data_IF_950279860199
#
_entry.id   IF_950279860199
#
_cell.length_a   1.000
_cell.length_b   1.000
_cell.length_c   1.000
_cell.angle_alpha   90.00
_cell.angle_beta   90.00
_cell.angle_gamma   90.00
#
_symmetry.space_group_name_H-M   'P 1'
#
loop_
_entity.id
_entity.type
_entity.pdbx_description
1 polymer ?
#
# COMPACT_ATOMS: atom_id res chain seq x y z
N UNK A 1 -52.06 36.63 45.20
CA UNK A 1 -50.89 35.25 44.83
C UNK A 1 -51.14 35.18 43.46
N UNK A 2 -49.81 35.63 42.57
CA UNK A 2 -49.67 35.82 41.16
C UNK A 2 -48.61 34.70 40.91
N UNK A 3 -48.76 32.95 40.85
CA UNK A 3 -47.55 32.86 40.23
C UNK A 3 -47.33 32.31 38.84
N UNK A 4 -45.43 33.05 38.88
CA UNK A 4 -44.89 32.93 38.16
C UNK A 4 -44.06 31.77 37.65
N UNK A 5 -44.71 31.52 36.04
CA UNK A 5 -44.42 30.77 35.18
C UNK A 5 -42.52 31.17 34.94
N UNK A 6 -41.77 30.49 34.81
CA UNK A 6 -40.38 30.40 34.08
C UNK A 6 -40.84 29.35 32.77
N UNK A 7 -40.83 30.12 31.63
CA UNK A 7 -40.09 29.29 30.87
C UNK A 7 -38.81 28.89 30.39
N UNK A 8 -38.47 27.43 30.38
CA UNK A 8 -36.97 27.20 29.84
C UNK A 8 -37.34 27.13 28.54
N UNK A 9 -36.62 27.82 27.81
CA UNK A 9 -35.70 27.40 26.81
C UNK A 9 -34.68 26.51 26.68
N UNK A 10 -34.48 25.51 25.80
CA UNK A 10 -33.79 24.76 25.65
C UNK A 10 -32.93 25.10 24.41
N UNK A 11 -31.36 25.80 25.31
CA UNK A 11 -29.90 25.61 24.30
C UNK A 11 -29.97 24.64 23.36
N UNK A 12 -30.25 24.66 22.24
CA UNK A 12 -29.23 24.09 21.40
C UNK A 12 -27.70 24.11 20.84
N UNK A 13 -27.46 23.44 21.40
CA UNK A 13 -25.92 23.52 21.38
C UNK A 13 -25.37 23.14 19.92
N UNK A 14 -25.43 24.06 18.69
CA UNK A 14 -24.86 23.47 17.22
C UNK A 14 -23.74 22.82 17.60
N UNK A 15 -23.26 22.16 17.33
CA UNK A 15 -22.30 21.00 17.02
C UNK A 15 -21.72 21.36 15.68
N UNK A 16 -20.58 22.14 15.54
CA UNK A 16 -20.17 22.23 14.49
C UNK A 16 -19.33 21.38 13.74
N UNK A 17 -19.63 20.56 13.00
CA UNK A 17 -18.57 19.57 12.69
C UNK A 17 -17.25 20.63 11.62
N UNK A 18 -16.60 21.13 11.91
CA UNK A 18 -14.83 21.23 11.36
C UNK A 18 -15.03 19.93 10.39
N UNK A 19 -15.46 19.86 9.15
CA UNK A 19 -14.69 18.91 8.40
C UNK A 19 -12.94 18.96 9.03
N UNK A 20 -12.05 18.09 8.99
CA UNK A 20 -11.12 17.84 9.06
C UNK A 20 -10.83 18.41 6.90
N UNK A 21 -9.82 18.97 6.54
CA UNK A 21 -9.32 19.82 5.61
C UNK A 21 -8.76 17.98 4.57
N UNK A 22 -9.55 18.03 3.46
CA UNK A 22 -9.33 17.35 3.00
C UNK A 22 -7.62 16.90 2.64
N UNK A 23 -6.93 15.82 2.75
CA UNK A 23 -5.61 15.29 2.41
C UNK A 23 -5.58 15.23 1.58
N UNK A 24 -3.99 15.65 1.13
CA UNK A 24 -3.68 16.27 -0.35
C UNK A 24 -2.24 16.37 -0.41
N UNK A 25 -1.97 15.48 -1.55
CA UNK A 25 -0.45 14.96 -1.83
C UNK A 25 0.00 15.97 -2.38
N UNK A 26 -0.31 16.81 -2.63
CA UNK A 26 0.65 18.12 -3.69
C UNK A 26 1.63 18.72 -2.30
N UNK A 27 0.89 18.28 -1.24
CA UNK A 27 2.53 19.21 -0.50
C UNK A 27 3.72 18.16 -0.26
N UNK A 28 3.66 17.12 -0.70
CA UNK A 28 4.91 16.09 -1.09
C UNK A 28 6.11 16.83 -1.28
N UNK A 29 7.54 16.84 -0.86
CA UNK A 29 8.57 16.85 -1.53
C UNK A 29 8.89 15.71 -3.02
N UNK A 30 9.98 16.39 -3.89
CA UNK A 30 9.94 15.76 -5.03
C UNK A 30 11.26 14.92 -5.08
N UNK A 31 11.08 13.84 -5.22
CA UNK A 31 12.47 12.94 -5.82
C UNK A 31 12.52 11.63 -4.86
N UNK A 32 13.52 10.83 -4.85
CA UNK A 32 14.05 10.20 -3.83
C UNK A 32 14.16 9.90 -2.94
N UNK A 33 13.57 9.22 -1.88
CA UNK A 33 13.47 9.12 -0.40
C UNK A 33 12.59 10.27 0.01
N UNK A 34 11.94 11.21 -0.69
CA UNK A 34 11.36 12.21 -0.59
C UNK A 34 10.46 12.66 0.38
N UNK A 35 10.64 13.64 1.49
CA UNK A 35 9.63 13.65 2.71
C UNK A 35 8.59 13.89 2.09
N UNK A 36 7.26 13.25 2.96
CA UNK A 36 5.86 13.25 2.93
C UNK A 36 5.42 14.66 3.43
N UNK A 37 6.12 15.06 3.92
CA UNK A 37 5.87 16.50 4.93
C UNK A 37 4.27 16.52 5.63
N UNK A 38 4.14 15.04 6.40
CA UNK A 38 3.14 14.67 6.84
C UNK A 38 1.80 14.24 6.44
N UNK A 39 1.79 14.45 4.84
CA UNK A 39 0.82 12.91 4.30
C UNK A 39 1.13 11.72 4.67
N UNK A 40 0.04 11.41 5.27
CA UNK A 40 -0.11 9.54 5.56
C UNK A 40 -0.87 9.24 4.67
N UNK A 41 -0.45 8.41 3.82
CA UNK A 41 -1.14 7.28 2.55
C UNK A 41 -2.58 6.76 3.63
N UNK A 42 -3.47 6.74 2.24
CA UNK A 42 -4.60 6.15 2.98
C UNK A 42 -5.72 7.06 4.20
N UNK A 43 -6.76 6.55 3.79
CA UNK A 43 -7.67 7.36 5.15
C UNK A 43 -7.36 6.69 6.64
N UNK A 44 -7.80 7.14 7.88
CA UNK A 44 -7.53 7.08 9.24
C UNK A 44 -7.98 5.64 9.36
N UNK A 45 -8.90 5.40 8.65
CA UNK A 45 -9.83 4.17 8.96
C UNK A 45 -9.51 2.93 8.08
N UNK A 46 -8.26 2.62 7.40
CA UNK A 46 -7.72 2.13 6.84
C UNK A 46 -6.65 1.36 7.54
N UNK A 47 -6.72 -0.15 7.39
CA UNK A 47 -6.16 -1.09 8.24
C UNK A 47 -4.44 -1.04 8.69
N UNK A 48 -3.69 -0.34 7.70
CA UNK A 48 -2.55 0.59 8.00
C UNK A 48 -2.55 1.72 9.02
N UNK A 49 -3.65 2.52 9.32
CA UNK A 49 -3.30 3.64 10.21
C UNK A 49 -4.81 3.45 11.42
N UNK A 50 -4.75 2.30 11.24
CA UNK A 50 -5.93 1.75 12.87
C UNK A 50 -4.61 1.79 14.22
N UNK A 51 -5.35 2.43 15.19
CA UNK A 51 -4.73 2.02 16.32
C UNK A 51 -5.16 0.72 16.94
N UNK A 52 -4.12 -0.02 17.16
CA UNK A 52 -4.37 -1.48 17.77
C UNK A 52 -4.37 -1.85 18.97
N UNK A 53 -3.37 -0.75 19.58
CA UNK A 53 -3.45 -1.00 21.07
C UNK A 53 -4.19 -1.65 22.16
N UNK A 54 -5.23 -1.61 21.77
CA UNK A 54 -6.62 -1.76 21.99
C UNK A 54 -7.17 -3.05 21.60
N UNK A 55 -6.69 -3.42 20.47
CA UNK A 55 -8.05 -4.45 19.93
C UNK A 55 -7.51 -6.06 21.05
N UNK A 56 -7.95 -6.92 20.66
CA UNK A 56 -8.24 -8.22 21.24
C UNK A 56 -6.96 -9.02 20.85
N UNK A 57 -6.37 -9.65 21.67
CA UNK A 57 -5.03 -10.72 21.55
C UNK A 57 -5.92 -11.89 20.90
N UNK A 58 -5.12 -12.24 20.27
CA UNK A 58 -6.09 -13.57 19.64
C UNK A 58 -5.41 -15.43 20.23
N UNK A 59 -6.52 -16.35 20.47
CA UNK A 59 -6.27 -17.10 22.01
C UNK A 59 -5.25 -17.67 21.11
N UNK A 60 -4.48 -17.64 20.70
CA UNK A 60 -3.35 -18.88 19.99
C UNK A 60 -2.33 -18.23 19.98
N UNK A 61 -2.48 -17.01 20.04
CA UNK A 61 -1.10 -15.64 20.21
C UNK A 61 0.48 -16.18 20.81
N UNK A 62 0.42 -17.22 21.79
CA UNK A 62 1.16 -17.85 22.72
C UNK A 62 1.97 -19.14 21.46
N UNK A 63 0.78 -19.62 20.88
CA UNK A 63 1.58 -20.76 20.15
C UNK A 63 1.84 -20.45 18.51
N UNK A 64 1.83 -19.21 18.22
CA UNK A 64 1.65 -18.61 16.94
C UNK A 64 3.69 -17.94 16.96
N UNK A 65 3.69 -17.39 18.16
CA UNK A 65 5.04 -17.07 18.53
C UNK A 65 5.84 -18.04 18.74
N UNK A 66 5.77 -18.95 19.53
CA UNK A 66 5.93 -20.17 19.70
C UNK A 66 6.89 -20.79 18.29
N UNK A 67 5.67 -20.82 17.38
CA UNK A 67 6.09 -21.41 15.96
C UNK A 67 7.22 -20.87 14.90
N UNK A 68 7.07 -19.25 15.31
CA UNK A 68 7.98 -18.18 14.84
C UNK A 68 9.19 -18.41 15.34
N UNK A 69 9.28 -19.07 17.18
CA UNK A 69 10.68 -19.02 17.86
C UNK A 69 10.65 -17.68 18.16
N UNK A 70 10.02 -17.95 20.04
CA UNK A 70 10.25 -17.07 21.22
C UNK A 70 11.47 -16.02 21.13
N UNK A 71 12.34 -16.41 20.47
CA UNK A 71 13.55 -15.80 20.90
C UNK A 71 14.53 -14.85 19.49
N UNK A 72 13.70 -15.28 18.24
CA UNK A 72 13.45 -14.71 16.75
C UNK A 72 13.91 -13.31 17.23
N UNK A 73 14.64 -12.47 16.94
CA UNK A 73 14.59 -11.01 17.09
C UNK A 73 14.30 -10.51 15.72
N UNK A 74 13.44 -9.08 16.53
CA UNK A 74 13.21 -8.11 15.18
C UNK A 74 14.53 -7.65 15.17
N UNK A 75 14.43 -7.63 13.00
CA UNK A 75 15.17 -7.33 12.69
C UNK A 75 14.40 -5.58 11.53
N UNK A 76 15.53 -4.87 11.50
CA UNK A 76 15.31 -3.73 10.65
C UNK A 76 16.16 -4.19 9.55
N UNK A 77 15.59 -4.51 8.41
CA UNK A 77 16.05 -4.59 7.11
C UNK A 77 16.06 -3.59 6.38
N UNK A 78 16.64 -2.07 6.68
CA UNK A 78 16.55 -1.07 5.70
C UNK A 78 18.10 0.04 6.75
N UNK A 79 18.60 0.39 6.52
CA UNK A 79 19.18 1.74 7.30
C UNK A 79 20.42 2.52 6.20
N UNK A 80 21.28 3.33 7.06
CA UNK A 80 22.13 3.97 5.91
C UNK A 80 23.44 3.43 4.96
N UNK A 81 23.54 3.65 4.43
CA UNK A 81 24.73 3.40 3.59
C UNK A 81 24.35 2.02 2.53
N UNK A 82 25.31 0.90 2.02
CA UNK A 82 25.31 0.01 1.39
C UNK A 82 25.79 -0.97 2.05
N UNK A 83 25.01 -2.30 1.55
CA UNK A 83 25.81 -3.59 2.01
C UNK A 83 25.82 -4.34 0.55
N UNK A 84 27.09 -5.07 0.47
CA UNK A 84 27.50 -5.58 -0.89
C UNK A 84 27.37 -4.62 -1.90
N UNK A 85 27.30 -3.35 -1.70
CA UNK A 85 27.01 -2.45 -2.74
C UNK A 85 25.53 -1.72 -3.50
N UNK A 86 24.84 -2.71 -2.47
CA UNK A 86 23.29 -2.01 -2.37
C UNK A 86 22.52 -1.47 -1.90
N UNK A 87 22.35 -0.73 -2.36
CA UNK A 87 21.17 0.39 -0.41
C UNK A 87 20.64 -0.94 0.29
N UNK A 88 20.27 -0.53 1.87
CA UNK A 88 19.38 -1.37 2.74
C UNK A 88 18.56 -0.97 2.72
N UNK A 89 16.82 -1.59 2.54
CA UNK A 89 15.70 -1.01 2.39
C UNK A 89 14.84 -0.98 0.72
N UNK A 90 14.07 -0.56 0.92
CA UNK A 90 13.11 -0.45 -0.31
C UNK A 90 13.11 1.12 -0.76
N UNK A 91 13.40 1.48 -2.00
CA UNK A 91 13.86 2.87 -1.92
C UNK A 91 12.16 2.89 -2.49
N UNK A 92 11.66 4.70 -2.38
CA UNK A 92 10.63 4.80 -3.73
C UNK A 92 11.28 6.55 -3.78
N UNK A 93 10.34 6.88 -5.44
CA UNK A 93 9.91 8.19 -5.50
C UNK A 93 8.91 9.07 -5.55
N UNK A 94 9.30 9.96 -5.32
CA UNK A 94 7.66 11.16 -4.68
C UNK A 94 8.10 12.10 -6.77
N UNK A 95 6.78 11.57 -7.51
CA UNK A 95 7.09 12.24 -9.13
C UNK A 95 5.64 13.53 -9.13
N UNK A 96 6.02 14.23 -10.41
CA UNK A 96 5.12 15.22 -10.69
C UNK A 96 5.46 15.55 -12.15
N UNK A 97 4.34 15.46 -12.65
CA UNK A 97 4.17 15.30 -14.39
C UNK A 97 5.02 14.31 -15.23
N UNK A 98 5.16 13.12 -14.15
CA UNK A 98 6.16 12.41 -14.50
C UNK A 98 4.79 11.71 -16.17
N UNK A 99 6.05 11.23 -17.31
CA UNK A 99 5.42 10.64 -18.46
C UNK A 99 5.04 8.64 -18.59
N UNK A 100 3.65 8.88 -18.68
CA UNK A 100 3.32 7.32 -18.64
C UNK A 100 4.00 6.39 -19.56
N UNK A 101 4.38 5.26 -19.40
CA UNK A 101 5.68 4.47 -19.42
C UNK A 101 4.31 2.65 -19.78
N UNK A 102 4.67 2.13 -20.63
CA UNK A 102 3.76 0.97 -20.75
C UNK A 102 4.41 -0.25 -19.65
N UNK A 103 3.71 -0.96 -18.84
CA UNK A 103 4.17 -2.11 -18.39
C UNK A 103 3.85 -3.50 -18.77
N UNK A 104 4.90 -4.28 -19.07
CA UNK A 104 4.70 -5.50 -19.54
C UNK A 104 4.82 -6.45 -18.55
N UNK A 105 3.85 -7.32 -18.21
CA UNK A 105 3.75 -8.22 -17.55
C UNK A 105 4.80 -9.69 -17.53
N UNK A 106 5.46 -10.01 -16.99
CA UNK A 106 6.23 -11.67 -17.10
C UNK A 106 5.93 -12.64 -15.73
N UNK A 107 4.95 -12.34 -15.15
CA UNK A 107 4.53 -13.48 -13.73
C UNK A 107 3.26 -13.54 -13.70
N UNK A 108 2.63 -12.49 -13.01
CA UNK A 108 1.21 -12.40 -12.83
C UNK A 108 0.20 -10.90 -12.91
N UNK A 109 0.15 -11.39 -14.60
CA UNK A 109 -0.20 -10.30 -15.38
C UNK A 109 -1.73 -10.13 -15.46
N UNK A 110 -2.61 -11.20 -14.81
CA UNK A 110 -3.90 -11.70 -14.41
C UNK A 110 -4.17 -10.94 -13.32
N UNK A 111 -3.39 -10.99 -12.16
CA UNK A 111 -3.33 -10.59 -10.62
C UNK A 111 -3.26 -9.27 -10.57
N UNK A 112 -2.48 -8.31 -11.55
CA UNK A 112 -2.32 -7.04 -11.73
C UNK A 112 -2.94 -6.09 -12.61
N UNK A 113 -2.28 -4.79 -11.98
CA UNK A 113 -2.88 -3.44 -12.30
C UNK A 113 -2.34 -3.44 -13.91
N UNK A 114 -3.37 -2.77 -15.07
CA UNK A 114 -2.64 -2.75 -16.29
C UNK A 114 -2.37 -1.61 -16.34
N UNK A 115 -0.50 -1.17 -17.23
CA UNK A 115 -0.59 0.38 -17.76
C UNK A 115 -1.31 0.92 -18.03
N UNK A 116 -1.47 2.39 -18.27
CA UNK A 116 0.20 2.86 -18.01
C UNK A 116 0.37 3.38 -16.72
N UNK A 117 1.66 3.50 -16.80
CA UNK A 117 2.01 4.06 -14.84
C UNK A 117 3.74 5.42 -15.26
N UNK A 118 3.29 6.39 -14.22
CA UNK A 118 4.47 7.02 -14.63
C UNK A 118 5.57 7.03 -13.97
N UNK A 119 6.23 6.01 -14.69
CA UNK A 119 7.23 5.59 -13.96
C UNK A 119 8.58 6.08 -14.35
N UNK A 120 9.54 6.58 -13.79
CA UNK A 120 10.33 7.77 -14.65
C UNK A 120 11.62 6.26 -15.00
N UNK A 121 12.21 6.63 -15.89
CA UNK A 121 13.35 5.74 -16.81
C UNK A 121 14.25 5.63 -15.05
N UNK A 122 14.44 6.39 -14.62
CA UNK A 122 15.60 6.67 -13.70
C UNK A 122 14.62 6.09 -12.24
N UNK A 123 13.78 5.55 -12.12
CA UNK A 123 13.28 5.17 -11.36
C UNK A 123 14.26 4.34 -9.77
N UNK A 124 14.37 4.72 -8.65
CA UNK A 124 15.20 3.69 -8.10
C UNK A 124 14.45 2.32 -7.89
N UNK A 125 15.68 1.27 -8.19
CA UNK A 125 14.90 0.23 -7.94
C UNK A 125 15.66 -0.70 -6.72
N UNK A 126 14.99 -1.32 -5.70
CA UNK A 126 15.30 -2.17 -5.09
C UNK A 126 16.49 -2.70 -5.34
N UNK A 127 18.27 -2.38 -4.04
CA UNK A 127 19.29 -2.33 -4.06
C UNK A 127 20.11 -1.64 -4.66
N UNK A 128 19.50 -0.06 -5.27
CA UNK A 128 20.33 0.37 -6.34
C UNK A 128 21.83 0.99 -5.39
N UNK A 129 22.70 1.79 -6.22
CA UNK A 129 23.12 1.49 -7.53
C UNK A 129 23.14 0.25 -8.29
N UNK A 130 23.40 -1.02 -7.57
CA UNK A 130 23.55 -1.75 -8.34
C UNK A 130 22.11 -3.27 -7.58
N UNK A 131 21.36 -2.79 -8.57
CA UNK A 131 20.38 -3.91 -8.02
C UNK A 131 20.36 -5.35 -8.82
N UNK A 132 20.43 -6.23 -7.65
CA UNK A 132 20.90 -7.45 -8.04
C UNK A 132 19.68 -8.23 -8.70
N UNK A 133 19.47 -9.47 -8.49
CA UNK A 133 18.67 -10.68 -8.56
C UNK A 133 17.44 -11.10 -7.56
N UNK A 134 17.47 -9.79 -6.59
CA UNK A 134 16.26 -9.95 -5.46
C UNK A 134 14.81 -9.34 -6.09
N UNK A 135 14.60 -8.93 -5.46
CA UNK A 135 12.73 -8.35 -5.41
C UNK A 135 12.68 -7.51 -6.52
N UNK A 136 13.50 -6.16 -6.61
CA UNK A 136 13.68 -5.28 -7.30
C UNK A 136 12.28 -4.54 -7.07
N UNK A 137 12.04 -4.20 -6.11
CA UNK A 137 10.64 -3.16 -5.88
C UNK A 137 11.37 -1.67 -6.72
N UNK A 138 10.21 -1.67 -7.08
CA UNK A 138 10.10 0.36 -7.65
C UNK A 138 8.70 1.03 -7.32
N UNK A 139 8.66 1.51 -6.16
CA UNK A 139 7.62 2.37 -5.70
C UNK A 139 7.18 4.08 -6.27
N UNK A 140 6.28 3.95 -6.94
CA UNK A 140 6.43 6.36 -7.62
C UNK A 140 5.17 5.91 -6.53
N UNK A 141 5.00 7.36 -6.33
CA UNK A 141 4.09 8.42 -5.72
C UNK A 141 4.17 9.38 -6.70
N UNK A 142 2.44 9.26 -7.30
CA UNK A 142 2.35 10.38 -8.47
C UNK A 142 1.59 11.56 -7.19
N UNK A 143 2.18 12.57 -6.68
CA UNK A 143 1.88 13.92 -6.35
C UNK A 143 0.75 14.62 -6.68
N UNK A 144 0.68 14.55 -7.71
CA UNK A 144 -0.15 15.27 -8.29
C UNK A 144 -1.85 14.85 -8.71
N UNK A 145 -1.67 13.51 -8.48
CA UNK A 145 -3.13 12.53 -8.43
C UNK A 145 -3.15 11.86 -7.61
N UNK A 146 -2.32 12.26 -6.68
CA UNK A 146 -2.29 10.88 -5.35
C UNK A 146 -2.76 9.67 -5.48
N UNK A 147 -2.22 9.35 -6.78
CA UNK A 147 -1.21 7.73 -6.59
C UNK A 147 -0.56 7.51 -5.97
N UNK A 148 -0.58 6.14 -5.57
CA UNK A 148 0.94 4.93 -5.65
C UNK A 148 0.93 4.01 -6.64
N UNK A 149 2.06 3.86 -7.39
CA UNK A 149 2.01 2.84 -8.26
C UNK A 149 3.25 1.75 -7.70
N UNK A 150 3.24 0.66 -7.75
CA UNK A 150 4.26 -0.65 -7.27
C UNK A 150 4.53 -1.84 -8.08
N UNK A 151 5.50 -1.66 -8.29
CA UNK A 151 6.35 -2.84 -9.52
C UNK A 151 6.65 -3.94 -8.48
N UNK A 152 6.80 -5.16 -8.94
CA UNK A 152 7.42 -6.00 -8.04
C UNK A 152 8.19 -6.91 -9.42
N UNK A 153 10.04 -7.18 -8.85
CA UNK A 153 10.64 -7.77 -10.40
C UNK A 153 10.61 -6.91 -11.88
N UNK A 154 10.97 -5.70 -11.11
CA UNK A 154 11.17 -4.55 -12.54
C UNK A 154 12.25 -4.60 -13.22
N UNK A 155 12.07 -4.51 -14.70
CA UNK A 155 13.43 -4.10 -15.64
C UNK A 155 12.88 -2.54 -16.25
N UNK A 156 13.96 -2.31 -16.47
CA UNK A 156 13.55 -0.76 -17.48
C UNK A 156 13.88 -1.71 -18.95
N UNK A 157 13.46 -1.28 -19.89
CA UNK A 157 13.50 -1.70 -21.36
C UNK A 157 14.28 -0.78 -22.45
N UNK A 158 15.03 -0.98 -22.97
CA UNK A 158 15.46 -0.08 -24.20
C UNK A 158 14.46 0.84 -24.82
N UNK A 159 13.33 0.71 -25.19
CA UNK A 159 12.43 0.95 -26.07
C UNK A 159 11.37 1.98 -24.56
N UNK A 160 11.61 2.15 -23.23
CA UNK A 160 11.35 3.30 -22.16
C UNK A 160 10.27 2.15 -21.55
N UNK A 161 9.59 1.44 -22.11
CA UNK A 161 8.98 0.07 -21.49
C UNK A 161 9.20 -0.43 -20.33
N UNK A 162 8.58 -0.92 -19.34
CA UNK A 162 9.60 -1.88 -18.03
C UNK A 162 8.64 -2.97 -18.15
N UNK A 163 9.31 -4.13 -17.58
CA UNK A 163 8.89 -5.86 -17.79
C UNK A 163 9.02 -5.70 -16.55
N UNK A 164 7.98 -6.08 -15.15
CA UNK A 164 7.43 -6.58 -14.31
C UNK A 164 6.62 -8.10 -14.02
N UNK A 165 7.26 -8.44 -12.96
CA UNK A 165 6.11 -9.71 -12.76
C UNK A 165 4.64 -9.41 -12.63
N UNK A 166 4.91 -8.33 -11.38
CA UNK A 166 3.40 -7.46 -10.73
C UNK A 166 3.43 -6.17 -11.34
N UNK A 167 2.51 -5.58 -10.88
CA UNK A 167 2.12 -4.43 -10.03
C UNK A 167 0.74 -4.37 -9.55
N UNK A 168 0.74 -3.16 -8.89
CA UNK A 168 -0.54 -2.41 -8.37
C UNK A 168 -0.94 -0.66 -7.92
N UNK A 169 -1.64 -0.30 -8.15
CA UNK A 169 -2.29 0.79 -8.41
C UNK A 169 -2.77 1.19 -6.66
N UNK A 170 -2.60 2.36 -6.35
CA UNK A 170 -3.18 2.61 -5.00
C UNK A 170 -4.00 3.81 -4.77
N UNK A 171 -4.38 4.31 -4.70
CA UNK A 171 -5.65 5.34 -4.72
C UNK A 171 -5.36 5.57 -2.91
N UNK A 172 -4.33 6.66 -2.74
CA UNK A 172 -4.12 7.29 -1.75
C UNK A 172 -5.20 7.89 -1.07
N UNK A 173 -5.94 8.34 -1.44
CA UNK A 173 -7.25 9.13 -0.50
C UNK A 173 -7.96 8.06 -0.54
N UNK A 174 -8.59 6.95 -0.81
CA UNK A 174 -9.33 5.79 -0.65
C UNK A 174 -8.76 4.30 0.23
N UNK A 175 -9.69 4.04 0.92
CA UNK A 175 -9.87 2.60 1.27
C UNK A 175 -10.11 1.83 0.33
N UNK A 176 -9.19 1.29 -0.60
CA UNK A 176 -9.20 0.50 -1.67
C UNK A 176 -8.74 -1.15 -1.16
N UNK A 177 -9.41 -2.32 -1.03
CA UNK A 177 -9.29 -3.52 -0.98
C UNK A 177 -8.93 -4.30 -2.56
N UNK A 178 -8.00 -4.31 -2.56
CA UNK A 178 -7.50 -5.46 -4.07
C UNK A 178 -8.44 -6.82 -4.12
N UNK A 179 -8.82 -6.76 -5.32
CA UNK A 179 -9.12 -8.72 -4.96
C UNK A 179 -9.07 -9.62 -4.35
N UNK A 180 -9.69 -10.05 -4.03
CA UNK A 180 -9.21 -11.32 -3.32
C UNK A 180 -8.81 -12.72 -3.68
N UNK A 181 -7.30 -13.13 -3.81
CA UNK A 181 -6.70 -13.78 -4.31
C UNK A 181 -5.71 -13.17 -5.51
N UNK A 182 -5.93 -11.99 -5.25
CA UNK A 182 -4.24 -11.50 -6.10
C UNK A 182 -3.70 -10.98 -4.96
N UNK A 183 -2.10 -10.66 -5.41
CA UNK A 183 -0.96 -10.35 -5.32
C UNK A 183 -1.15 -9.16 -5.61
N UNK A 184 0.23 -8.46 -4.58
CA UNK A 184 0.40 -7.39 -5.56
C UNK A 184 1.78 -6.97 -6.09
N UNK A 185 2.87 -6.43 -5.55
CA UNK A 185 3.91 -5.77 -5.57
C UNK A 185 4.46 -6.46 -4.56
N UNK A 186 3.38 -7.00 -3.70
CA UNK A 186 3.95 -7.67 -2.04
C UNK A 186 3.36 -9.30 -1.89
N UNK A 187 3.72 -10.20 -1.54
CA UNK A 187 2.84 -11.35 -1.69
C UNK A 187 1.15 -11.37 -0.98
N UNK A 188 1.20 -11.01 0.15
CA UNK A 188 0.34 -10.84 0.29
C UNK A 188 -0.68 -9.88 -0.07
N UNK A 189 -1.00 -9.08 -1.02
CA UNK A 189 -1.83 -8.60 -1.69
C UNK A 189 -1.77 -6.64 -1.17
N UNK A 190 -0.96 -6.31 -0.36
CA UNK A 190 -0.69 -5.39 0.18
C UNK A 190 -0.07 -4.55 -0.54
N UNK A 191 -0.51 -3.01 -0.24
CA UNK A 191 1.06 -1.98 -0.47
C UNK A 191 2.21 -1.96 0.37
N UNK A 192 3.38 -2.20 -0.61
CA UNK A 192 4.79 -2.05 0.03
C UNK A 192 5.27 -1.06 0.82
N UNK A 193 4.74 -0.08 -0.15
CA UNK A 193 5.34 1.96 0.09
C UNK A 193 4.34 2.00 1.92
N UNK A 194 3.41 1.77 2.09
CA UNK A 194 2.41 2.18 3.87
C UNK A 194 2.89 1.27 4.59
N UNK A 195 3.65 0.52 4.72
CA UNK A 195 4.53 -0.45 5.76
C UNK A 195 5.72 -0.29 5.66
N UNK A 196 6.35 0.55 5.04
CA UNK A 196 8.02 1.08 5.01
C UNK A 196 7.75 1.87 6.65
N UNK A 197 8.88 2.27 7.11
CA UNK A 197 9.71 2.62 8.04
C UNK A 197 10.68 3.35 7.57
N UNK A 198 9.78 4.99 7.85
CA UNK A 198 10.57 6.23 6.82
C UNK A 198 11.41 7.17 7.46
N UNK A 199 12.78 7.30 7.35
CA UNK A 199 13.00 8.17 7.65
C UNK A 199 12.89 9.52 7.91
N UNK A 200 12.14 10.05 6.97
CA UNK A 200 11.26 11.77 8.06
C UNK A 200 10.27 11.44 8.65
N UNK A 201 9.70 10.15 8.97
CA UNK A 201 8.50 9.98 9.86
C UNK A 201 9.54 10.34 11.21
N UNK A 202 10.13 9.10 11.32
CA UNK A 202 10.96 9.45 12.50
C UNK A 202 11.75 10.24 13.02
N UNK A 203 11.98 10.62 11.87
CA UNK A 203 12.88 12.33 12.19
C UNK A 203 11.40 13.45 12.68
N UNK A 204 10.58 13.08 12.23
CA UNK A 204 9.28 14.10 13.34
C UNK A 204 8.98 14.08 14.11
N UNK A 205 9.26 12.54 14.84
CA UNK A 205 9.40 12.11 15.81
C UNK A 205 8.20 11.08 16.08
N UNK A 206 7.75 10.50 15.16
CA UNK A 206 6.22 9.70 15.01
C UNK A 206 6.14 8.93 13.69
N UNK A 207 5.77 7.21 13.59
CA UNK A 207 5.18 6.93 12.55
C UNK A 207 3.80 6.76 13.13
N UNK A 208 2.89 6.90 11.85
CA UNK A 208 1.72 6.71 12.37
C UNK A 208 0.89 6.01 11.40
N UNK A 209 1.76 4.55 11.18
CA UNK A 209 0.65 3.45 10.17
C UNK A 209 1.59 2.29 11.37
N UNK A 210 1.05 1.08 10.59
CA UNK A 210 1.63 -0.37 10.89
C UNK A 210 2.93 -0.53 10.11
N UNK A 211 3.86 -1.40 10.30
CA UNK A 211 4.81 -1.49 9.72
C UNK A 211 4.45 -2.77 9.13
N UNK A 212 5.07 -2.95 7.65
CA UNK A 212 4.85 -4.76 7.14
C UNK A 212 6.24 -5.37 7.64
N UNK A 213 5.88 -6.75 7.87
CA UNK A 213 7.04 -7.39 8.09
C UNK A 213 7.11 -8.91 7.71
N UNK A 214 7.99 -9.71 7.30
CA UNK A 214 8.11 -11.19 7.03
C UNK A 214 8.30 -11.89 7.87
N UNK A 215 7.94 -13.35 7.43
CA UNK A 215 8.24 -14.61 7.97
C UNK A 215 8.56 -15.49 7.44
N UNK A 216 9.48 -16.78 7.71
CA UNK A 216 9.73 -17.46 6.79
C UNK A 216 8.63 -18.61 6.10
N UNK A 217 7.65 -18.57 7.20
CA UNK A 217 7.00 -19.98 7.08
C UNK A 217 5.49 -19.13 7.25
N UNK A 218 5.05 -19.15 6.01
CA UNK A 218 3.13 -18.77 6.06
C UNK A 218 2.19 -19.60 5.81
N UNK A 219 1.01 -20.08 6.61
CA UNK A 219 -0.62 -20.39 6.53
C UNK A 219 -0.46 -20.60 4.93
N UNK A 220 -1.26 -21.36 4.70
CA UNK A 220 -1.89 -21.26 2.91
C UNK A 220 -3.11 -20.88 3.49
N UNK A 221 -3.41 -19.40 3.76
CA UNK A 221 -4.32 -18.68 4.03
C UNK A 221 -3.81 -16.99 4.18
N UNK A 222 -4.65 -16.22 4.34
CA UNK A 222 -4.90 -14.79 4.66
C UNK A 222 -6.06 -14.72 5.40
N UNK A 223 -5.64 -13.16 6.14
CA UNK A 223 -6.47 -12.54 6.84
C UNK A 223 -6.72 -11.13 6.51
N UNK A 224 -7.71 -10.12 6.40
CA UNK A 224 -7.79 -8.86 6.28
C UNK A 224 -6.51 -7.75 7.15
N UNK A 225 -6.30 -7.41 6.48
CA UNK A 225 -6.17 -6.39 5.28
C UNK A 225 -5.74 -6.88 3.79
N UNK A 226 -4.81 -8.26 4.06
CA UNK A 226 -4.61 -8.84 2.86
C UNK A 226 -5.30 -9.74 2.21
N UNK A 227 -5.02 -9.46 0.68
CA UNK A 227 -6.13 -10.53 -0.58
C UNK A 227 -5.69 -11.69 -0.82
N UNK A 228 -4.54 -12.41 -0.17
CA UNK A 228 -3.70 -13.07 -1.39
C UNK A 228 -2.87 -14.14 0.09
N UNK A 229 -2.83 -15.11 -0.07
CA UNK A 229 -2.16 -16.24 0.59
C UNK A 229 -0.78 -16.20 -0.32
N UNK A 230 0.52 -16.30 -0.23
CA UNK A 230 2.25 -16.92 -0.52
C UNK A 230 2.43 -17.73 0.52
N UNK A 231 1.60 -18.30 1.70
CA UNK A 231 2.48 -20.16 2.21
C UNK A 231 1.81 -21.22 2.11
N UNK A 232 2.46 -22.32 2.32
CA UNK A 232 1.68 -23.79 1.95
C UNK A 232 2.18 -24.61 3.13
N UNK A 233 2.51 -23.93 4.55
CA UNK A 233 2.11 -24.60 5.66
C UNK A 233 0.67 -24.93 5.76
N UNK A 234 0.96 -26.52 6.17
CA UNK A 234 -0.56 -26.70 6.56
C UNK A 234 -0.91 -26.62 8.44
N UNK A 235 0.72 -26.31 8.99
CA UNK A 235 0.59 -26.12 10.60
C UNK A 235 -0.47 -24.91 11.37
N UNK A 236 -1.49 -25.07 11.79
CA UNK A 236 -2.26 -24.10 12.59
C UNK A 236 -2.20 -23.09 13.40
N UNK A 237 -0.30 -23.08 13.63
CA UNK A 237 -0.21 -22.51 14.14
C UNK A 237 1.31 -20.92 13.25
N UNK A 238 1.23 -21.89 12.03
CA UNK A 238 1.77 -21.04 10.87
C UNK A 238 0.96 -19.29 10.75
N UNK A 239 1.14 -18.52 10.53
CA UNK A 239 0.87 -17.14 10.08
C UNK A 239 -0.18 -17.07 9.09
N UNK A 240 -0.94 -16.40 8.93
CA UNK A 240 -1.25 -16.20 7.54
C UNK A 240 -1.35 -14.82 7.17
N UNK A 241 -1.18 -14.28 5.62
CA UNK A 241 -0.72 -13.24 4.93
C UNK A 241 -1.64 -12.54 5.90
N UNK A 242 -1.49 -11.21 6.12
CA UNK A 242 -2.27 -10.40 6.53
C UNK A 242 -2.13 -10.22 8.29
N UNK A 243 -1.93 -11.42 8.89
CA UNK A 243 -1.62 -11.50 10.36
C UNK A 243 -1.02 -10.04 10.87
N UNK A 244 -1.71 -9.44 11.76
CA UNK A 244 -1.39 -8.55 12.70
C UNK A 244 -0.68 -8.55 13.59
N UNK A 245 0.79 -8.19 14.51
CA UNK A 245 1.05 -8.13 15.47
C UNK A 245 1.63 -6.99 15.90
N UNK A 246 1.35 -6.89 17.19
CA UNK A 246 1.87 -5.65 17.89
C UNK A 246 3.12 -5.87 19.41
N UNK A 247 3.81 -4.89 19.73
CA UNK A 247 4.77 -5.20 20.94
C UNK A 247 3.80 -4.66 21.85
N UNK A 248 3.91 -5.61 22.29
CA UNK A 248 3.26 -5.76 24.09
C UNK A 248 3.37 -4.28 25.07
N UNK A 249 2.28 -3.59 25.83
CA UNK A 249 1.91 -2.57 25.81
C UNK A 249 3.12 -2.65 27.29
N UNK A 250 3.36 -3.19 27.87
CA UNK A 250 4.44 -3.82 29.06
C UNK A 250 5.66 -3.93 28.70
N UNK A 251 6.31 -3.87 27.49
CA UNK A 251 7.52 -3.87 27.11
C UNK A 251 7.82 -2.45 27.54
N UNK A 252 9.06 -2.11 28.16
CA UNK A 252 9.95 -0.76 27.95
C UNK A 252 10.80 -0.79 27.16
N UNK A 253 10.42 0.31 26.82
CA UNK A 253 11.08 0.83 25.44
C UNK A 253 12.10 2.14 25.80
N UNK A 254 11.90 2.55 27.26
CA UNK A 254 12.63 4.25 27.58
C UNK A 254 14.08 3.99 27.33
N UNK A 255 14.90 2.68 27.51
CA UNK A 255 16.43 2.79 27.05
C UNK A 255 16.73 2.60 25.92
N UNK A 256 15.97 2.32 24.83
CA UNK A 256 16.25 2.40 23.41
C UNK A 256 16.83 4.30 23.01
N UNK A 257 17.41 3.77 21.98
CA UNK A 257 17.72 5.34 21.15
C UNK A 257 16.71 5.78 20.78
N UNK A 258 16.87 7.13 20.26
CA UNK A 258 15.46 7.66 19.90
C UNK A 258 14.88 7.16 18.40
N UNK A 259 15.60 6.97 17.37
CA UNK A 259 15.15 6.13 16.49
C UNK A 259 14.73 5.07 16.52
N UNK A 260 15.23 3.95 17.10
CA UNK A 260 14.43 3.16 17.49
C UNK A 260 13.19 3.07 18.77
N UNK A 261 13.36 4.17 19.66
CA UNK A 261 11.80 4.32 20.45
C UNK A 261 11.16 4.81 19.55
N UNK A 262 11.09 5.65 18.24
CA UNK A 262 10.24 6.11 17.56
C UNK A 262 9.62 4.77 16.75
N UNK A 263 10.16 3.93 16.64
CA UNK A 263 10.21 3.06 15.65
C UNK A 263 9.32 1.57 16.62
N UNK A 264 9.66 1.88 17.84
CA UNK A 264 9.19 0.43 18.81
C UNK A 264 7.55 1.31 19.42
N UNK A 265 7.67 2.51 19.54
CA UNK A 265 5.86 3.15 19.88
C UNK A 265 5.31 3.16 18.36
N UNK A 266 5.42 2.71 17.50
CA UNK A 266 4.37 2.85 16.25
C UNK A 266 4.22 1.24 16.38
N UNK A 267 5.17 0.40 16.58
CA UNK A 267 4.88 -1.02 16.90
C UNK A 267 3.91 -1.43 18.31
N UNK A 268 3.88 -0.70 19.46
CA UNK A 268 3.18 -0.44 20.44
C UNK A 268 1.70 0.01 19.70
N UNK A 269 1.60 0.63 19.07
CA UNK A 269 0.10 1.40 18.89
C UNK A 269 -0.31 0.57 17.47
N UNK A 270 0.13 0.95 16.35
CA UNK A 270 -0.24 0.37 15.57
C UNK A 270 -0.03 -1.05 14.85
N UNK A 271 1.28 -1.49 15.20
CA UNK A 271 1.98 -2.80 15.33
C UNK A 271 2.28 -3.18 13.64
N UNK A 272 2.52 -4.09 13.50
CA UNK A 272 3.01 -4.66 12.44
C UNK A 272 2.05 -5.74 11.57
N UNK A 273 2.23 -5.29 9.96
CA UNK A 273 1.27 -6.56 8.90
C UNK A 273 2.25 -7.67 8.32
N UNK A 274 1.92 -8.56 8.96
CA UNK A 274 2.71 -9.78 7.74
C UNK A 274 2.09 -9.85 5.89
N UNK A 275 2.95 -9.66 5.59
CA UNK A 275 3.01 -8.87 3.91
C UNK A 275 3.86 -9.65 3.00
N UNK A 276 4.71 -10.73 4.04
CA UNK A 276 5.46 -11.40 2.47
C UNK A 276 6.09 -12.27 3.49
N UNK A 277 6.79 -13.88 2.75
CA UNK A 277 7.35 -14.73 2.77
C UNK A 277 9.04 -13.82 3.47
N UNK A 278 9.92 -14.44 3.85
CA UNK A 278 11.16 -13.90 4.23
C UNK A 278 12.32 -14.43 5.50
N UNK A 279 12.64 -13.92 5.70
CA UNK A 279 13.58 -13.95 6.70
C UNK A 279 12.40 -13.74 8.04
N UNK A 280 12.25 -14.49 9.48
CA UNK A 280 11.54 -14.26 10.50
C UNK A 280 11.59 -12.65 11.05
N UNK A 281 10.69 -11.94 11.21
CA UNK A 281 10.26 -10.85 12.19
C UNK A 281 11.52 -9.69 11.33
N UNK A 282 11.74 -9.79 10.36
CA UNK A 282 12.41 -8.63 9.47
C UNK A 282 11.48 -7.34 8.93
N UNK A 283 11.08 -6.36 9.76
CA UNK A 283 10.46 -4.96 9.50
C UNK A 283 11.28 -4.04 8.49
N UNK A 284 10.36 -3.94 7.06
CA UNK A 284 11.26 -3.04 6.26
C UNK A 284 11.05 -1.69 6.15
N UNK A 285 12.00 -1.06 5.63
CA UNK A 285 11.91 0.14 5.60
C UNK A 285 12.73 1.35 4.29
N UNK A 286 12.83 2.14 4.56
CA UNK A 286 13.48 2.94 3.09
C UNK A 286 15.25 3.21 3.55
N UNK A 287 16.15 3.23 2.50
CA UNK A 287 17.23 3.69 2.76
C UNK A 287 17.71 4.83 2.46
N UNK A 288 18.28 5.22 3.44
CA UNK A 288 18.22 6.70 4.04
C UNK A 288 19.48 7.13 4.79
N UNK A 289 20.61 7.82 4.13
CA UNK A 289 22.17 8.11 4.80
C UNK A 289 21.87 8.57 6.23
N UNK A 290 20.83 8.71 6.67
CA UNK A 290 20.55 9.96 7.98
C UNK A 290 20.20 9.04 8.94
N UNK A 291 19.18 7.31 8.54
CA UNK A 291 19.74 6.51 10.05
C UNK A 291 21.07 6.09 10.56
N UNK A 292 20.64 6.31 11.66
CA UNK A 292 21.80 5.89 12.88
C UNK A 292 21.60 4.21 12.70
N UNK A 293 22.30 3.52 12.33
CA UNK A 293 22.61 1.72 12.14
C UNK A 293 22.99 1.59 13.48
N UNK A 294 22.78 2.33 14.01
CA UNK A 294 23.71 1.73 16.17
C UNK A 294 22.70 1.84 16.08
N UNK A 295 21.27 2.55 16.47
CA UNK A 295 20.35 2.85 16.88
C UNK A 295 19.02 1.85 16.55
N UNK A 296 19.05 1.44 15.11
CA UNK A 296 18.78 0.10 14.22
C UNK A 296 19.00 -1.22 14.75
N UNK A 297 20.20 -0.88 15.64
CA UNK A 297 20.39 -2.65 15.34
C UNK A 297 20.19 -2.47 16.76
N UNK A 298 19.91 -1.63 17.84
CA UNK A 298 19.27 -1.96 19.24
C UNK A 298 18.30 -2.78 19.03
N UNK A 299 17.08 -2.67 18.09
CA UNK A 299 16.00 -3.53 17.64
C UNK A 299 15.88 -4.80 17.69
N UNK A 300 17.18 -5.57 17.26
CA UNK A 300 17.75 -7.26 17.55
C UNK A 300 17.53 -7.14 19.13
N UNK A 301 17.66 -6.33 19.92
CA UNK A 301 17.12 -6.69 21.47
C UNK A 301 15.85 -7.27 21.56
N UNK A 302 14.94 -7.31 20.79
CA UNK A 302 13.57 -6.97 20.74
C UNK A 302 12.95 -8.61 20.43
N UNK A 303 12.72 -9.57 21.04
CA UNK A 303 12.49 -10.81 20.50
C UNK A 303 11.13 -11.25 20.32
N UNK A 304 10.69 -11.67 19.47
CA UNK A 304 9.10 -12.15 19.21
C UNK A 304 8.25 -12.92 20.42
N UNK A 305 8.50 -13.26 21.28
CA UNK A 305 8.12 -13.08 23.02
C UNK A 305 7.60 -12.01 23.28
N UNK A 306 7.89 -10.69 23.12
CA UNK A 306 8.05 -9.48 23.01
C UNK A 306 6.64 -8.53 22.59
N UNK A 307 5.77 -9.79 21.40
CA UNK A 307 5.17 -8.79 20.93
C UNK A 307 3.90 -10.26 21.29
N UNK A 308 2.61 -9.49 20.74
CA UNK A 308 1.17 -10.34 20.83
C UNK A 308 0.75 -10.42 18.85
N UNK A 309 -0.01 -11.07 19.17
CA UNK A 309 -0.81 -11.64 18.28
C UNK A 309 -2.72 -11.42 18.29
N UNK A 310 -2.93 -10.02 17.26
CA UNK A 310 -4.20 -9.44 17.59
C UNK A 310 -4.67 -10.49 16.54
N UNK A 311 -5.87 -10.53 16.98
CA UNK A 311 -7.16 -11.24 16.73
C UNK A 311 -7.63 -11.85 15.52
N UNK A 312 -7.23 -12.90 15.01
CA UNK A 312 -7.29 -13.50 13.28
C UNK A 312 -8.47 -13.57 12.99
N UNK A 313 -9.42 -12.91 12.36
CA UNK A 313 -10.70 -13.27 12.34
C UNK A 313 -11.46 -11.81 10.96
N UNK A 314 -11.98 -12.31 9.87
CA UNK A 314 -11.93 -13.68 9.01
C UNK A 314 -11.03 -14.24 8.82
N UNK A 315 -10.76 -15.46 8.58
CA UNK A 315 -9.32 -16.10 8.49
C UNK A 315 -9.85 -16.61 7.06
N UNK A 316 -9.02 -16.29 5.78
CA UNK A 316 -9.52 -17.36 4.58
C UNK A 316 -8.47 -18.21 4.26
N UNK A 317 -8.95 -19.40 3.42
CA UNK A 317 -8.41 -20.14 2.82
C UNK A 317 -8.50 -20.66 1.59
N UNK A 318 -8.20 -21.18 0.38
CA UNK A 318 -8.65 -21.90 -0.69
C UNK A 318 -10.24 -22.22 -1.06
N UNK A 319 -10.84 -22.50 0.45
CA UNK A 319 -12.14 -22.76 0.56
C UNK A 319 -13.06 -22.38 0.58
N UNK A 320 -12.70 -21.01 1.51
CA UNK A 320 -13.42 -19.89 1.95
C UNK A 320 -13.51 -18.91 1.60
N UNK A 321 -12.86 -18.15 0.35
CA UNK A 321 -12.61 -16.91 0.41
C UNK A 321 -13.86 -16.52 0.30
N UNK A 322 -14.35 -14.91 0.20
CA UNK A 322 -15.49 -14.62 -0.08
C UNK A 322 -15.56 -14.19 -1.90
N UNK A 323 -17.09 -14.62 -2.16
CA UNK A 323 -17.37 -14.52 -3.60
C UNK A 323 -18.07 -13.31 -3.56
N UNK A 324 -18.51 -12.96 -4.46
CA UNK A 324 -19.46 -11.47 -4.97
C UNK A 324 -19.53 -11.39 -6.75
N UNK A 325 -20.31 -10.10 -6.85
CA UNK A 325 -20.31 -9.71 -8.15
C UNK A 325 -19.10 -9.10 -8.63
N UNK A 326 -18.17 -9.35 -9.73
CA UNK A 326 -17.51 -7.99 -10.11
C UNK A 326 -18.21 -6.86 -10.91
N UNK A 327 -17.48 -5.74 -10.86
CA UNK A 327 -18.18 -4.32 -11.32
C UNK A 327 -18.94 -4.68 -12.66
N UNK A 328 -20.14 -4.43 -13.26
CA UNK A 328 -20.57 -4.41 -14.40
C UNK A 328 -20.49 -2.91 -14.67
N UNK A 329 -19.86 -2.81 -16.32
CA UNK A 329 -20.20 -2.03 -16.70
C UNK A 329 -21.25 -1.47 -17.54
N UNK A 330 -22.22 -0.70 -17.52
CA UNK A 330 -22.91 -0.32 -18.31
C UNK A 330 -22.47 0.21 -19.94
N UNK A 331 -22.25 1.15 -19.56
CA UNK A 331 -21.20 1.99 -20.91
C UNK A 331 -20.07 2.61 -20.71
N UNK A 332 -19.34 2.35 -21.82
CA UNK A 332 -17.74 3.39 -22.23
C UNK A 332 -17.91 3.94 -23.76
N UNK A 333 -17.79 5.06 -23.52
CA UNK A 333 -17.99 5.61 -24.58
C UNK A 333 -16.81 6.90 -24.91
N UNK A 334 -16.69 7.72 -26.24
CA UNK A 334 -15.94 8.01 -26.47
C UNK A 334 -16.46 9.79 -27.56
N UNK A 335 -16.46 10.88 -26.93
CA UNK A 335 -17.54 12.09 -27.82
C UNK A 335 -16.07 13.17 -27.98
N UNK A 336 -15.76 13.54 -29.03
CA UNK A 336 -15.85 12.72 -30.39
C UNK A 336 -15.44 11.51 -30.56
N UNK A 337 -15.80 10.76 -31.22
CA UNK A 337 -15.14 9.36 -31.54
C UNK A 337 -13.98 9.59 -32.48
N UNK A 338 -14.38 10.57 -33.58
CA UNK A 338 -13.22 10.81 -34.33
C UNK A 338 -12.78 12.11 -34.26
N UNK A 339 -11.57 12.49 -34.52
CA UNK A 339 -10.54 13.87 -34.17
C UNK A 339 -9.55 14.35 -35.23
N UNK A 340 -9.42 15.31 -34.93
CA UNK A 340 -7.70 15.74 -35.37
C UNK A 340 -6.62 14.87 -34.50
N UNK A 341 -5.16 15.02 -34.87
CA UNK A 341 -4.76 14.81 -34.09
C UNK A 341 -4.30 16.26 -33.22
N UNK A 342 -4.38 15.65 -31.56
CA UNK A 342 -4.39 16.70 -30.41
C UNK A 342 -5.38 16.91 -30.34
N UNK A 343 -6.81 17.00 -30.93
CA UNK A 343 -8.14 17.62 -30.18
C UNK A 343 -8.35 16.47 -29.40
N UNK A 344 -9.34 17.11 -28.03
CA UNK A 344 -9.77 16.67 -27.48
C UNK A 344 -11.12 15.93 -27.52
N UNK A 345 -11.03 14.45 -26.53
CA UNK A 345 -12.12 13.79 -26.85
C UNK A 345 -12.15 13.58 -25.18
N UNK A 346 -12.98 13.28 -24.46
CA UNK A 346 -14.10 12.77 -23.98
C UNK A 346 -14.31 11.09 -23.66
N UNK A 347 -13.75 10.34 -22.86
CA UNK A 347 -14.09 9.38 -22.33
C UNK A 347 -15.25 9.24 -21.07
N UNK A 348 -15.83 8.81 -21.58
CA UNK A 348 -16.87 8.72 -20.07
C UNK A 348 -17.39 6.94 -19.64
N UNK A 349 -17.63 6.39 -18.65
CA UNK A 349 -18.60 5.26 -18.39
C UNK A 349 -19.47 5.68 -17.27
N UNK A 350 -20.35 4.39 -17.46
CA UNK A 350 -21.08 4.37 -16.32
C UNK A 350 -21.12 3.01 -16.04
N UNK A 351 -20.35 2.69 -14.90
CA UNK A 351 -20.03 1.24 -13.99
C UNK A 351 -20.64 1.12 -12.60
N UNK A 352 -20.70 0.24 -12.19
CA UNK A 352 -21.80 -0.22 -10.67
C UNK A 352 -20.69 -1.38 -10.32
N UNK A 353 -20.73 -0.81 -8.99
CA UNK A 353 -19.78 -1.39 -7.91
C UNK A 353 -18.10 -1.88 -8.46
N UNK A 354 -17.63 -0.92 -8.72
CA UNK A 354 -16.11 -1.05 -9.13
C UNK A 354 -15.71 0.00 -7.62
N UNK A 355 -14.56 -0.20 -7.05
CA UNK A 355 -13.69 0.24 -6.21
C UNK A 355 -12.97 1.25 -7.19
N UNK A 356 -12.17 1.18 -8.27
CA UNK A 356 -11.08 1.95 -8.86
C UNK A 356 -11.58 1.62 -10.53
N UNK A 357 -10.62 3.03 -11.13
CA UNK A 357 -10.30 2.63 -12.78
C UNK A 357 -9.30 2.43 -12.83
N UNK A 358 -9.23 1.79 -14.12
CA UNK A 358 -7.86 2.06 -14.94
C UNK A 358 -8.40 1.83 -16.65
N UNK A 359 -7.82 2.97 -16.99
CA UNK A 359 -8.13 2.88 -18.86
C UNK A 359 -6.65 3.02 -19.64
N UNK A 360 -6.48 2.44 -20.52
CA UNK A 360 -5.40 2.12 -21.42
C UNK A 360 -5.86 2.04 -22.77
N UNK A 361 -4.56 2.69 -23.29
CA UNK A 361 -3.48 3.03 -23.29
C UNK A 361 -3.52 4.92 -22.96
N UNK A 362 -2.62 5.39 -22.81
CA UNK A 362 -2.49 6.48 -22.56
C UNK A 362 -2.62 7.54 -20.73
N UNK A 363 -3.38 6.92 -20.45
CA UNK A 363 -4.36 7.36 -19.34
C UNK A 363 -4.33 7.25 -17.85
N UNK A 364 -3.92 5.49 -17.32
CA UNK A 364 -3.62 4.69 -16.71
C UNK A 364 -4.67 5.45 -15.09
N UNK A 365 -4.21 5.56 -14.21
CA UNK A 365 -5.91 5.07 -13.17
C UNK A 365 -6.13 6.29 -12.92
N UNK A 366 -7.71 6.09 -12.99
CA UNK A 366 -8.56 7.44 -12.63
C UNK A 366 -9.64 7.03 -11.92
N UNK A 367 -10.04 8.90 -11.06
CA UNK A 367 -11.39 8.30 -10.56
C UNK A 367 -12.16 9.14 -11.25
N UNK A 368 -13.74 9.50 -10.65
CA UNK A 368 -14.88 9.55 -11.27
C UNK A 368 -15.28 8.41 -12.34
N UNK A 369 -16.39 9.43 -13.28
CA UNK A 369 -17.10 8.47 -14.75
C UNK A 369 -16.22 9.25 -15.63
N UNK A 370 -15.15 9.96 -15.78
CA UNK A 370 -15.02 10.54 -17.26
C UNK A 370 -13.37 11.13 -16.87
N UNK A 371 -12.49 11.41 -18.36
CA UNK A 371 -10.99 11.61 -18.62
C UNK A 371 -11.61 12.20 -19.83
N UNK A 372 -10.66 13.59 -19.78
CA UNK A 372 -10.41 13.92 -21.40
C UNK A 372 -9.02 13.50 -22.22
N UNK A 373 -8.82 13.32 -22.97
CA UNK A 373 -7.38 13.07 -23.64
C UNK A 373 -7.27 13.57 -25.38
N UNK A 374 -6.11 13.90 -25.16
CA UNK A 374 -5.92 14.41 -26.34
C UNK A 374 -4.65 13.98 -27.46
N UNK A 375 -5.64 12.44 -27.75
CA UNK A 375 -5.06 11.37 -28.46
C UNK A 375 -3.88 12.35 -30.19
N UNK A 376 -3.15 11.52 -30.22
CA UNK A 376 -2.02 12.08 -31.70
C UNK A 376 -2.43 10.69 -33.02
N UNK A 377 -3.02 9.67 -32.12
CA UNK A 377 -2.86 8.91 -33.46
C UNK A 377 -3.94 8.33 -32.77
N UNK A 378 -4.61 7.09 -33.58
CA UNK A 378 -6.19 5.82 -33.62
C UNK A 378 -5.59 5.28 -32.40
N UNK A 379 -6.40 4.50 -32.00
CA UNK A 379 -6.34 3.73 -30.17
C UNK A 379 -7.60 3.59 -30.14
N UNK A 380 -7.44 2.00 -29.59
CA UNK A 380 -8.43 1.31 -28.82
C UNK A 380 -8.57 1.40 -27.25
N UNK A 381 -9.20 2.14 -26.54
CA UNK A 381 -8.89 2.45 -25.28
C UNK A 381 -9.79 1.06 -24.56
N UNK A 382 -9.22 0.57 -23.40
CA UNK A 382 -9.91 0.10 -22.49
C UNK A 382 -10.14 0.68 -21.23
N UNK A 383 -11.27 0.30 -20.72
CA UNK A 383 -11.40 0.47 -19.23
C UNK A 383 -11.62 -0.87 -18.19
N UNK A 384 -10.67 -0.90 -17.46
CA UNK A 384 -10.94 -1.94 -16.32
C UNK A 384 -11.39 -0.99 -15.14
N UNK A 385 -12.58 -2.01 -14.80
CA UNK A 385 -13.34 -1.39 -13.44
C UNK A 385 -13.10 -3.18 -12.09
N UNK A 386 -12.62 -2.36 -11.21
CA UNK A 386 -12.10 -3.61 -10.66
C UNK A 386 -12.88 -3.40 -9.24
N UNK A 387 -12.87 -4.40 -7.98
CA UNK A 387 -13.59 -4.21 -7.06
C UNK A 387 -12.93 -5.19 -5.93
N UNK A 388 -13.31 -5.95 -4.85
CA UNK A 388 -13.07 -6.90 -4.06
C UNK A 388 -13.02 -8.37 -4.52
N UNK A 389 -14.08 -8.33 -5.78
CA UNK A 389 -14.62 -9.62 -6.09
C UNK A 389 -14.08 -10.27 -8.14
N UNK A 390 -13.20 -9.19 -8.29
CA UNK A 390 -12.46 -8.88 -9.73
C UNK A 390 -12.66 -7.84 -10.15
N UNK A 391 -12.59 -7.76 -11.78
CA UNK A 391 -12.18 -6.90 -12.39
C UNK A 391 -13.31 -7.50 -13.75
N UNK A 392 -13.77 -6.27 -14.91
CA UNK A 392 -14.58 -5.96 -15.50
C UNK A 392 -13.98 -5.12 -16.59
N UNK A 393 -14.06 -5.13 -17.84
CA UNK A 393 -13.61 -4.45 -19.47
C UNK A 393 -14.43 -3.94 -19.97
N UNK A 394 -14.39 -3.02 -20.50
CA UNK A 394 -15.00 -2.37 -21.79
C UNK A 394 -14.18 -2.07 -22.98
N UNK A 395 -14.37 -1.59 -24.17
CA UNK A 395 -13.57 -1.00 -25.40
C UNK A 395 -14.05 0.02 -25.61
N UNK A 396 -13.31 0.97 -26.03
CA UNK A 396 -14.17 2.05 -27.33
C UNK A 396 -12.80 2.40 -27.96
N UNK A 397 -13.31 2.77 -29.65
CA UNK A 397 -11.93 2.79 -30.52
C UNK A 397 -12.25 4.66 -31.02
N UNK A 398 -11.23 5.43 -30.80
CA UNK A 398 -11.01 6.59 -30.78
C UNK A 398 -10.21 6.99 -31.94
N UNK A 399 -10.82 7.43 -33.52
CA UNK A 399 -10.00 7.62 -35.00
C UNK A 399 -9.43 9.21 -34.85
N UNK A 400 -8.04 8.77 -35.33
CA UNK A 400 -7.30 10.03 -35.25
C UNK A 400 -7.41 10.14 -37.10
N UNK A 401 -7.69 11.37 -37.70
CA UNK A 401 -7.66 11.45 -38.96
C UNK A 401 -6.24 12.59 -39.47
#
# INVERSE_FOLDING_TARGET
MRGLQFLLVPAFCLSAFLSAPAQSCSGMSLGREASLNGFIPFPSDNAWNQDISSAPVDPNSSAIINFIGDSTPLHPDFGAGEYAGQTMGIPYDVVSGSPFVTINFTAYGSESDPGPMPIPKNAPIEGYPNPGSGDRHVLVLDRDNCWLYELYSSYPQKNGSWDAASAAVWDLLNDEQRPYTWTSADAAGLSVFAGLARYDEVASGAIQHALRFTLQNSENAFTPPASHWAGNSTDPYAAPMGMRMRLQASYDISSFPPQAQTILAALKKYGMIMADNGSSMFITGDPDNRWNNNDLATLKSVPASAFEVVLIDPLYTPTNVPTGPAPVIGSFTANPSTVSAGEPVTLSWNVSGASYFVVSPQVGAVRGSSVTITPTKSATYTLYGTNAYGRSTATVKVTVQ
#
